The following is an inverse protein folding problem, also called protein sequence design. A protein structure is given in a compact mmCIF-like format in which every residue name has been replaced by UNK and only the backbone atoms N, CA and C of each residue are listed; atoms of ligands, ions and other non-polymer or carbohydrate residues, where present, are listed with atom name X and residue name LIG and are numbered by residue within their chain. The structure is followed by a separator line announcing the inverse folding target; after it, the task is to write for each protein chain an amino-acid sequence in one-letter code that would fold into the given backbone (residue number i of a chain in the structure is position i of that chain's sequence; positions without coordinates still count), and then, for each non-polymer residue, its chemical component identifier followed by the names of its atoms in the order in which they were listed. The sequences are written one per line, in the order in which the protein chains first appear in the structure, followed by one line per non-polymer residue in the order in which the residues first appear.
data_IF_483305229609
#
_entry.id   IF_483305229609
#
_cell.length_a   1.000
_cell.length_b   1.000
_cell.length_c   1.000
_cell.angle_alpha   90.00
_cell.angle_beta   90.00
_cell.angle_gamma   90.00
#
_symmetry.space_group_name_H-M   'P 1'
#
loop_
_entity.id
_entity.type
_entity.pdbx_description
1 polymer ?
#
# COMPACT_ATOMS: atom_id res chain seq x y z
N UNK A 1 3.63 -7.60 -5.23
CA UNK A 1 4.57 -6.42 -5.11
C UNK A 1 6.11 -6.24 -5.08
N UNK A 2 6.48 -5.94 -5.99
CA UNK A 2 7.88 -6.11 -6.54
C UNK A 2 8.78 -4.77 -6.01
N UNK A 3 9.36 -4.45 -4.96
CA UNK A 3 9.83 -3.61 -4.60
C UNK A 3 11.01 -3.41 -5.95
N UNK A 4 10.71 -2.57 -6.24
CA UNK A 4 11.56 -2.14 -7.97
C UNK A 4 13.02 -2.24 -7.41
N UNK A 5 13.88 -3.09 -7.94
CA UNK A 5 15.41 -3.21 -7.57
C UNK A 5 15.68 -1.58 -7.70
N UNK A 6 16.15 -0.71 -6.32
CA UNK A 6 16.83 0.41 -6.95
C UNK A 6 17.47 0.74 -7.60
N UNK A 7 17.82 1.57 -8.68
CA UNK A 7 19.28 2.18 -8.97
C UNK A 7 20.35 2.10 -8.05
N UNK A 8 21.01 0.92 -7.55
CA UNK A 8 21.86 1.42 -6.64
C UNK A 8 23.09 2.34 -6.09
N UNK A 9 22.76 3.35 -7.47
CA UNK A 9 24.00 3.96 -7.26
C UNK A 9 23.53 5.60 -6.37
N UNK A 10 22.28 6.02 -6.87
CA UNK A 10 21.72 7.51 -6.22
C UNK A 10 22.04 7.42 -4.60
N UNK A 11 21.67 6.68 -3.34
CA UNK A 11 21.53 6.59 -2.43
C UNK A 11 22.54 6.65 -1.71
N UNK A 12 23.54 5.98 -2.21
CA UNK A 12 24.81 5.26 -1.34
C UNK A 12 25.32 6.31 -1.38
N UNK A 13 25.72 7.18 -2.38
CA UNK A 13 26.52 8.60 -2.89
C UNK A 13 26.38 9.28 -2.12
N UNK A 14 25.09 9.36 -1.16
CA UNK A 14 24.78 10.39 -0.33
C UNK A 14 25.82 10.95 0.58
N UNK A 15 25.97 11.84 1.21
CA UNK A 15 27.21 12.38 2.81
C UNK A 15 26.38 11.43 3.60
N UNK A 16 24.99 11.29 3.83
CA UNK A 16 24.33 10.38 4.73
C UNK A 16 23.38 8.89 4.20
N UNK A 17 24.37 8.28 3.90
CA UNK A 17 23.13 7.06 2.84
C UNK A 17 22.44 6.49 3.56
N UNK A 18 22.39 6.07 4.70
CA UNK A 18 21.26 5.50 5.57
C UNK A 18 20.30 6.26 5.88
N UNK A 19 20.25 7.99 5.61
CA UNK A 19 19.42 8.46 6.09
C UNK A 19 18.20 9.03 4.43
N UNK A 20 19.09 8.66 3.53
CA UNK A 20 19.05 9.11 2.26
C UNK A 20 17.77 7.48 1.89
N UNK A 21 18.18 6.03 1.74
CA UNK A 21 17.71 5.07 2.16
C UNK A 21 16.43 5.06 2.47
N UNK A 22 16.07 5.98 4.15
CA UNK A 22 15.07 5.72 4.76
C UNK A 22 14.27 6.95 3.92
N UNK A 23 14.71 7.98 3.72
CA UNK A 23 13.83 9.30 2.72
C UNK A 23 13.23 8.46 1.73
N UNK A 24 13.56 7.57 0.98
CA UNK A 24 13.28 6.39 -0.52
C UNK A 24 12.49 5.76 0.32
N UNK A 25 12.68 5.04 0.97
CA UNK A 25 11.04 3.93 1.55
C UNK A 25 10.25 4.73 2.23
N UNK A 26 10.37 5.89 2.93
CA UNK A 26 9.25 6.80 3.23
C UNK A 26 8.49 6.91 1.78
N UNK A 27 9.03 7.43 0.83
CA UNK A 27 8.95 8.12 -0.74
C UNK A 27 7.73 6.91 -1.23
N UNK A 28 8.02 5.92 -0.72
CA UNK A 28 7.54 4.55 -1.36
C UNK A 28 6.76 4.20 -1.27
N UNK A 29 6.44 4.17 0.93
CA UNK A 29 5.06 3.94 1.45
C UNK A 29 4.31 5.38 0.95
N UNK A 30 4.57 6.24 1.16
CA UNK A 30 3.93 7.82 0.96
C UNK A 30 2.83 7.39 -0.14
N UNK A 31 3.61 7.11 -0.95
CA UNK A 31 2.82 6.81 -2.73
C UNK A 31 2.43 5.50 -2.78
N UNK A 32 2.48 4.58 -2.19
CA UNK A 32 1.90 3.36 -2.32
C UNK A 32 0.28 3.25 -1.34
N UNK A 33 0.34 4.31 -0.27
CA UNK A 33 -0.86 4.25 0.87
C UNK A 33 -1.50 5.41 -0.13
N UNK A 34 -1.07 6.61 -0.70
CA UNK A 34 -2.08 7.69 -1.77
C UNK A 34 -2.82 6.91 -2.69
N UNK A 35 -1.90 5.70 -3.49
CA UNK A 35 -2.68 4.78 -4.50
C UNK A 35 -3.67 4.04 -4.01
N UNK A 36 -3.35 2.88 -2.95
CA UNK A 36 -4.20 2.59 -2.48
C UNK A 36 -5.10 2.75 -1.92
N UNK A 37 -5.42 3.93 -1.15
CA UNK A 37 -5.93 5.46 -0.73
C UNK A 37 -7.39 5.47 -2.03
N UNK A 38 -6.89 6.26 -3.11
CA UNK A 38 -7.40 6.24 -4.42
C UNK A 38 -8.13 5.28 -5.20
N UNK A 39 -7.86 3.90 -5.31
CA UNK A 39 -8.23 2.83 -5.62
C UNK A 39 -9.24 2.49 -5.01
N UNK A 40 -9.16 2.48 -3.50
CA UNK A 40 -10.18 1.80 -2.19
C UNK A 40 -11.29 2.81 -2.75
N UNK A 41 -11.40 4.18 -2.81
CA UNK A 41 -12.28 5.44 -3.06
C UNK A 41 -12.70 4.72 -4.37
N UNK A 42 -12.06 4.90 -5.35
CA UNK A 42 -12.86 4.87 -6.42
C UNK A 42 -13.74 3.29 -6.97
N UNK A 43 -12.94 2.20 -6.07
CA UNK A 43 -13.68 1.01 -6.08
C UNK A 43 -14.85 1.22 -5.44
N UNK A 44 -15.40 2.43 -4.41
CA UNK A 44 -16.06 2.28 -3.54
C UNK A 44 -17.78 3.08 -4.11
N UNK A 45 -16.88 4.01 -4.65
CA UNK A 45 -17.86 5.15 -5.56
C UNK A 45 -18.31 4.30 -7.08
N UNK A 46 -17.12 3.46 -7.42
CA UNK A 46 -17.82 2.86 -8.95
C UNK A 46 -19.15 1.59 -8.86
N UNK A 47 -18.32 0.88 -7.45
CA UNK A 47 -19.78 0.55 -6.72
C UNK A 47 -20.96 0.89 -6.72
N UNK A 48 -21.15 2.16 -5.90
CA UNK A 48 -22.21 2.72 -5.55
C UNK A 48 -22.80 3.28 -6.91
N UNK A 49 -22.22 3.86 -7.88
CA UNK A 49 -22.60 4.24 -9.11
C UNK A 49 -23.13 3.41 -10.02
N UNK A 50 -22.77 2.08 -9.68
CA UNK A 50 -23.32 0.74 -10.68
C UNK A 50 -24.43 0.23 -10.20
N UNK A 51 -24.47 0.35 -8.77
CA UNK A 51 -25.87 -0.23 -8.47
C UNK A 51 -26.96 1.17 -8.29
N UNK A 52 -26.71 2.18 -7.81
CA UNK A 52 -27.76 2.86 -8.26
C UNK A 52 -27.69 2.97 -9.63
N UNK A 53 -27.53 2.97 -10.92
CA UNK A 53 -27.80 3.00 -11.99
C UNK A 53 -28.54 1.81 -12.75
N UNK A 54 -28.49 0.97 -11.80
CA UNK A 54 -29.41 -0.69 -12.29
C UNK A 54 -30.95 0.06 -11.80
N UNK A 55 -31.35 0.96 -10.60
CA UNK A 55 -32.43 0.87 -10.65
C UNK A 55 -33.17 2.02 -11.35
N UNK A 56 -32.17 3.00 -12.04
CA UNK A 56 -32.48 3.88 -13.08
C UNK A 56 -33.11 3.19 -14.32
N UNK A 57 -31.96 1.95 -14.98
CA UNK A 57 -31.81 2.14 -15.84
C UNK A 57 -32.73 0.76 -15.90
N UNK A 58 -33.41 -0.12 -15.00
CA UNK A 58 -34.86 -0.62 -14.69
C UNK A 58 -35.92 0.08 -15.20
N UNK A 59 -35.95 0.93 -13.98
CA UNK A 59 -37.16 2.11 -14.25
C UNK A 59 -37.38 2.38 -15.61
N UNK A 60 -36.16 3.05 -16.23
CA UNK A 60 -36.25 3.72 -17.88
C UNK A 60 -36.57 1.96 -18.90
N UNK A 61 -36.89 0.79 -19.00
CA UNK A 61 -36.72 -0.14 -19.57
C UNK A 61 -35.68 -0.19 -20.53
N UNK A 62 -34.34 0.36 -20.14
CA UNK A 62 -33.07 0.83 -20.38
C UNK A 62 -33.04 -0.45 -21.50
N UNK A 63 -32.24 -0.29 -22.84
CA UNK A 63 -31.96 -1.47 -23.58
C UNK A 63 -30.97 -2.23 -22.69
N UNK A 64 -30.66 -3.82 -23.45
CA UNK A 64 -30.18 -4.88 -22.88
C UNK A 64 -29.08 -4.77 -23.10
N UNK A 65 -28.23 -4.05 -23.64
CA UNK A 65 -26.53 -3.35 -23.73
C UNK A 65 -26.42 -2.87 -22.41
N UNK A 66 -27.00 -1.49 -22.35
CA UNK A 66 -26.38 -0.88 -21.31
C UNK A 66 -26.86 -1.55 -19.76
N UNK A 67 -28.04 -2.13 -19.51
CA UNK A 67 -28.43 -2.86 -18.53
C UNK A 67 -26.81 -4.35 -18.70
N UNK A 68 -26.66 -4.69 -19.41
CA UNK A 68 -25.61 -5.82 -19.99
C UNK A 68 -24.18 -4.74 -19.06
N UNK A 69 -23.71 -3.64 -19.60
CA UNK A 69 -22.83 -3.08 -19.05
C UNK A 69 -22.50 -2.43 -17.79
N UNK A 70 -24.00 -1.69 -16.99
CA UNK A 70 -24.24 -1.76 -15.48
C UNK A 70 -23.87 -3.00 -14.59
N UNK A 71 -24.54 -4.16 -14.79
CA UNK A 71 -24.22 -5.31 -14.32
C UNK A 71 -22.87 -6.30 -14.46
N UNK A 72 -21.90 -5.94 -15.59
CA UNK A 72 -20.97 -6.12 -15.75
C UNK A 72 -20.08 -5.31 -14.96
N UNK A 73 -20.40 -3.96 -14.66
CA UNK A 73 -19.80 -2.87 -13.96
C UNK A 73 -19.72 -3.47 -12.44
N UNK A 74 -20.81 -3.78 -12.07
CA UNK A 74 -21.10 -4.20 -10.11
C UNK A 74 -20.03 -5.69 -9.97
N UNK A 75 -20.27 -6.19 -10.98
CA UNK A 75 -19.52 -7.56 -10.85
C UNK A 75 -18.30 -7.45 -10.79
N UNK A 76 -17.70 -6.39 -11.87
CA UNK A 76 -16.37 -5.68 -11.80
C UNK A 76 -15.72 -5.03 -10.27
N UNK A 77 -16.77 -3.86 -9.59
CA UNK A 77 -16.13 -3.62 -9.00
C UNK A 77 -16.09 -4.51 -7.45
N UNK A 78 -17.15 -5.57 -7.33
CA UNK A 78 -17.53 -6.98 -6.67
C UNK A 78 -16.08 -7.63 -6.62
N UNK A 79 -15.34 -7.57 -7.79
CA UNK A 79 -14.35 -8.53 -8.46
C UNK A 79 -13.31 -7.55 -7.56
N UNK A 80 -12.97 -6.41 -7.62
CA UNK A 80 -11.47 -5.70 -7.55
C UNK A 80 -11.42 -6.02 -5.88
N UNK A 81 -13.23 -5.41 -5.05
CA UNK A 81 -13.11 -5.58 -3.84
C UNK A 81 -11.99 -7.02 -3.05
N UNK A 82 -12.75 -8.11 -3.51
CA UNK A 82 -12.27 -9.02 -3.51
C UNK A 82 -11.00 -9.10 -3.67
N UNK A 83 -10.13 -9.01 -4.60
CA UNK A 83 -8.78 -9.35 -5.20
C UNK A 83 -7.83 -8.19 -4.62
N UNK A 84 -8.26 -7.02 -4.48
CA UNK A 84 -7.19 -5.94 -3.64
C UNK A 84 -7.52 -6.08 -2.61
N UNK A 85 -8.29 -6.05 -2.19
CA UNK A 85 -8.47 -5.80 -0.13
C UNK A 85 -8.12 -4.65 0.22
N UNK A 86 -8.08 -3.01 -0.49
CA UNK A 86 -7.49 -2.45 -0.67
C UNK A 86 -7.35 -1.69 1.01
N UNK A 87 -8.19 -1.81 1.84
CA UNK A 87 -8.38 -1.41 3.54
C UNK A 87 -7.74 -2.16 4.02
N UNK A 88 -7.11 -3.41 3.66
CA UNK A 88 -6.23 -3.90 4.81
C UNK A 88 -4.59 -3.11 4.57
N UNK A 89 -4.34 -3.67 3.16
CA UNK A 89 -3.17 -3.08 2.11
C UNK A 89 -3.17 -1.51 2.83
N UNK A 90 -4.11 -0.58 3.00
CA UNK A 90 -3.51 0.66 3.29
C UNK A 90 -3.07 1.10 4.55
N UNK A 91 -4.08 0.36 5.87
CA UNK A 91 -3.35 0.19 7.27
C UNK A 91 -2.28 0.07 7.11
N UNK A 92 -1.83 -1.32 6.94
CA UNK A 92 -0.48 -1.60 7.15
C UNK A 92 0.61 -1.06 6.74
N UNK A 93 0.43 -0.31 4.70
CA UNK A 93 1.36 0.42 4.63
C UNK A 93 1.32 1.98 5.19
N UNK A 94 0.46 2.35 5.93
CA UNK A 94 0.17 3.31 6.78
C UNK A 94 0.77 3.34 8.20
N UNK A 95 1.06 2.30 8.72
CA UNK A 95 1.86 1.87 9.98
C UNK A 95 3.42 1.86 9.58
N UNK A 96 3.60 1.24 8.34
CA UNK A 96 4.98 1.29 8.33
C UNK A 96 5.63 2.88 7.95
N UNK A 97 4.49 3.42 7.36
CA UNK A 97 5.12 4.97 6.77
C UNK A 97 5.20 5.88 7.91
N UNK A 98 4.36 5.22 9.03
CA UNK A 98 4.34 6.24 10.40
C UNK A 98 5.79 5.70 11.14
N UNK A 99 5.56 4.51 11.43
CA UNK A 99 7.09 4.03 12.06
C UNK A 99 8.22 4.56 11.23
N UNK A 100 8.46 4.46 9.96
CA UNK A 100 9.34 5.23 9.07
C UNK A 100 9.83 6.70 9.25
N UNK A 101 8.59 7.55 9.24
CA UNK A 101 8.65 9.32 9.58
C UNK A 101 9.12 9.08 10.92
N UNK A 102 8.91 8.82 11.96
CA UNK A 102 9.09 8.75 13.42
C UNK A 102 10.35 8.69 13.64
N UNK A 103 11.08 7.32 13.06
CA UNK A 103 12.61 7.36 13.30
C UNK A 103 13.13 8.01 12.35
N UNK A 104 13.13 8.55 11.52
CA UNK A 104 14.03 9.68 10.51
C UNK A 104 13.35 10.93 11.11
N UNK A 105 12.42 11.61 11.54
CA UNK A 105 12.30 12.70 12.83
C UNK A 105 13.49 12.90 13.93
N UNK A 106 13.21 11.77 14.34
CA UNK A 106 13.93 11.26 15.58
C UNK A 106 15.40 11.18 15.52
N UNK A 107 16.17 10.51 13.70
CA UNK A 107 17.46 10.94 13.49
C UNK A 107 17.59 12.01 13.21
N UNK A 108 16.44 12.68 12.45
CA UNK A 108 16.92 14.65 12.04
C UNK A 108 17.06 15.41 13.50
N UNK A 109 16.57 14.96 14.53
CA UNK A 109 16.21 15.68 15.91
C UNK A 109 17.76 16.11 16.65
N UNK A 110 18.44 14.43 16.10
CA UNK A 110 20.15 14.73 16.64
C UNK A 110 20.86 15.89 15.77
N UNK A 111 22.01 16.70 17.12
CA UNK A 111 22.61 17.51 15.66
C UNK A 111 23.51 16.68 15.28
N UNK A 112 23.96 17.25 13.81
CA UNK A 112 25.14 16.67 12.90
C UNK A 112 26.30 15.94 13.71
N UNK A 113 26.93 16.09 14.52
CA UNK A 113 27.85 15.55 15.14
C UNK A 113 27.63 14.73 16.58
N UNK A 114 26.09 14.26 16.81
CA UNK A 114 25.38 13.22 17.42
C UNK A 114 24.96 12.29 16.62
N UNK A 115 25.08 12.41 15.16
CA UNK A 115 24.30 11.42 14.18
C UNK A 115 25.82 10.12 13.83
N UNK A 116 25.94 9.48 14.82
CA UNK A 116 27.80 8.93 14.80
C UNK A 116 26.97 7.56 14.15
N UNK A 117 27.90 6.60 14.52
CA UNK A 117 27.48 5.50 13.80
C UNK A 117 26.37 4.18 14.86
N UNK A 118 26.03 5.01 16.04
CA UNK A 118 24.98 4.31 16.72
C UNK A 118 23.53 4.84 16.21
N UNK A 119 23.66 5.82 16.32
CA UNK A 119 22.26 6.74 15.77
C UNK A 119 22.08 6.36 14.16
N UNK A 120 23.02 5.71 13.46
CA UNK A 120 22.70 5.45 12.20
C UNK A 120 21.86 4.12 12.01
N UNK A 121 22.82 2.94 12.77
CA UNK A 121 22.56 1.80 13.81
C UNK A 121 21.20 1.67 13.37
N UNK A 122 20.81 2.61 14.27
CA UNK A 122 19.07 2.57 15.44
C UNK A 122 18.10 2.59 14.01
N UNK A 123 18.59 3.90 13.63
CA UNK A 123 18.07 3.64 11.91
C UNK A 123 17.40 2.75 10.65
N UNK A 124 18.92 2.17 10.80
CA UNK A 124 18.88 0.80 10.37
C UNK A 124 18.13 0.25 10.32
N UNK A 125 18.42 -0.48 11.89
CA UNK A 125 17.99 -1.59 12.67
C UNK A 125 15.95 -1.26 12.43
N UNK A 126 15.36 -0.27 12.48
CA UNK A 126 14.24 0.46 12.41
C UNK A 126 13.61 -0.01 10.61
N UNK A 127 14.57 0.59 9.85
CA UNK A 127 14.29 0.02 8.12
C UNK A 127 14.22 -1.55 7.90
N UNK A 128 15.18 -1.86 8.36
CA UNK A 128 15.23 -3.40 8.40
C UNK A 128 13.63 -4.04 9.12
N UNK A 129 13.58 -3.80 10.61
CA UNK A 129 12.06 -3.90 11.19
C UNK A 129 11.17 -3.86 10.19
N UNK A 130 10.75 -2.93 9.70
CA UNK A 130 9.63 -2.51 8.68
C UNK A 130 9.37 -3.37 7.69
N UNK A 131 11.05 -3.83 6.88
CA UNK A 131 11.15 -4.61 6.11
C UNK A 131 10.60 -5.97 6.23
N UNK A 132 10.99 -6.33 7.47
CA UNK A 132 10.93 -7.63 7.94
C UNK A 132 9.41 -7.85 8.29
N UNK A 133 9.21 -6.93 8.91
CA UNK A 133 7.29 -7.26 9.13
C UNK A 133 6.43 -7.18 7.92
N UNK A 134 7.08 -6.63 6.64
CA UNK A 134 5.77 -6.56 5.66
C UNK A 134 6.46 -8.06 5.46
N UNK A 135 7.37 -8.95 5.33
CA UNK A 135 7.74 -9.89 4.62
C UNK A 135 7.23 -11.10 5.57
N UNK A 136 7.43 -11.06 6.36
CA UNK A 136 6.40 -11.70 7.62
C UNK A 136 4.74 -11.69 7.15
N UNK A 137 3.88 -10.79 7.17
CA UNK A 137 2.63 -10.47 6.89
C UNK A 137 2.67 -11.05 5.18
N UNK A 138 3.51 -10.73 4.61
CA UNK A 138 3.30 -11.45 3.35
C UNK A 138 3.17 -12.88 3.05
N UNK A 139 3.98 -13.04 4.25
CA UNK A 139 4.21 -14.86 4.14
C UNK A 139 2.82 -15.40 4.87
N UNK A 140 2.40 -14.58 5.71
CA UNK A 140 1.27 -15.01 7.13
C UNK A 140 0.18 -15.48 5.64
N UNK A 141 -0.25 -13.94 5.56
CA UNK A 141 -1.46 -14.44 3.57
C UNK A 141 -1.45 -15.32 2.79
N UNK A 142 0.07 -15.65 2.66
CA UNK A 142 0.65 -16.67 1.66
C UNK A 142 0.04 -17.95 1.78
N UNK A 143 0.35 -18.11 3.27
CA UNK A 143 0.80 -19.77 4.40
C UNK A 143 -0.98 -19.68 4.55
N UNK A 144 -2.09 -18.47 4.46
CA UNK A 144 -3.50 -18.86 5.14
C UNK A 144 -4.24 -19.33 3.76
N UNK A 145 -3.54 -18.82 2.61
CA UNK A 145 -4.30 -19.19 0.84
C UNK A 145 -4.16 -20.70 0.69
N UNK A 146 -2.95 -21.09 1.36
CA UNK A 146 -2.61 -22.74 1.05
C UNK A 146 -2.79 -23.46 1.73
N UNK A 147 -3.87 -23.61 2.83
CA UNK A 147 -4.94 -24.13 3.68
C UNK A 147 -6.42 -24.20 2.43
N UNK A 148 -6.53 -24.63 1.75
CA UNK A 148 -7.81 -25.35 1.75
C UNK A 148 -8.17 -27.10 1.57
N UNK A 149 -7.96 -27.40 2.19
CA UNK A 149 -7.80 -28.67 3.00
C UNK A 149 -8.07 -29.43 4.26
N UNK A 150 -9.78 -28.89 4.48
CA UNK A 150 -10.52 -29.95 5.35
C UNK A 150 -11.81 -28.95 5.33
N UNK A 151 -12.74 -29.35 4.74
CA UNK A 151 -14.15 -29.12 4.51
C UNK A 151 -14.78 -30.64 3.72
#
# INVERSE_FOLDING_TARGET
MRRRTVTDGDWAADPDPVLALARQDLAFYGRTRDRSRRTHYATELGGLATTSSTVVAAGLHAPAWLTALIAGGAVFFTGMRQLFSPAARWVVTGQSHETLRRAVDRYRLLPPAERDAAARATLQATIEEVGNNELREWSDTQGQRTDPQNA
#
